data_IF_985222733316
#
_entry.id   IF_985222733316
#
_cell.length_a   1.000
_cell.length_b   1.000
_cell.length_c   1.000
_cell.angle_alpha   90.00
_cell.angle_beta   90.00
_cell.angle_gamma   90.00
#
_symmetry.space_group_name_H-M   'P 1'
#
loop_
_entity.id
_entity.type
_entity.pdbx_description
1 polymer ?
#
# COMPACT_ATOMS: atom_id res chain seq x y z
N UNK A 1 -16.16 -14.77 -4.48
CA UNK A 1 -14.86 -14.18 -4.70
C UNK A 1 -14.25 -15.45 -5.90
N UNK A 2 -13.72 -15.34 -6.60
CA UNK A 2 -12.66 -16.54 -7.17
C UNK A 2 -11.59 -16.08 -6.31
N UNK A 3 -11.54 -16.58 -4.92
CA UNK A 3 -10.38 -17.23 -4.98
C UNK A 3 -9.06 -16.93 -5.64
N UNK A 4 -8.79 -17.58 -6.72
CA UNK A 4 -7.21 -17.41 -7.62
C UNK A 4 -7.34 -16.14 -7.84
N UNK A 5 -7.89 -15.09 -7.73
CA UNK A 5 -7.69 -13.53 -8.26
C UNK A 5 -6.16 -12.80 -7.27
N UNK A 6 -5.96 -13.30 -5.89
CA UNK A 6 -5.02 -12.85 -5.02
C UNK A 6 -3.67 -13.50 -5.76
N UNK A 7 -3.78 -14.29 -6.52
CA UNK A 7 -2.64 -14.46 -7.51
C UNK A 7 -2.23 -13.31 -8.42
N UNK A 8 -3.22 -12.69 -8.97
CA UNK A 8 -2.68 -11.10 -9.95
C UNK A 8 -2.03 -10.30 -8.87
N UNK A 9 -2.43 -9.53 -8.00
CA UNK A 9 -1.58 -8.65 -6.99
C UNK A 9 -0.04 -9.02 -6.79
N UNK A 10 -0.05 -10.19 -6.16
CA UNK A 10 1.22 -10.90 -5.88
C UNK A 10 1.63 -11.30 -7.00
N UNK A 11 2.35 -11.15 -7.82
CA UNK A 11 2.48 -11.39 -9.47
C UNK A 11 3.45 -9.53 -9.87
N UNK A 12 1.72 -9.03 -9.54
CA UNK A 12 2.45 -7.48 -9.62
C UNK A 12 3.62 -7.33 -8.57
N UNK A 13 3.58 -7.36 -7.45
CA UNK A 13 4.46 -7.44 -6.58
C UNK A 13 5.82 -8.18 -6.97
N UNK A 14 5.82 -9.07 -7.34
CA UNK A 14 6.70 -9.36 -7.70
C UNK A 14 8.06 -9.23 -8.92
N UNK A 15 6.50 -8.46 -10.19
CA UNK A 15 6.87 -7.91 -10.87
C UNK A 15 8.07 -6.36 -10.68
N UNK A 16 6.91 -5.86 -10.23
CA UNK A 16 7.51 -4.61 -9.39
C UNK A 16 9.12 -4.39 -8.70
N UNK A 17 8.96 -5.50 -7.64
CA UNK A 17 10.29 -6.25 -7.33
C UNK A 17 11.35 -6.84 -7.94
N UNK A 18 11.74 -7.10 -9.34
CA UNK A 18 11.92 -7.44 -10.53
C UNK A 18 12.87 -5.87 -11.36
N UNK A 19 11.43 -4.82 -11.30
CA UNK A 19 11.67 -4.17 -12.28
C UNK A 19 12.42 -3.10 -11.14
N UNK A 20 12.18 -2.90 -9.84
CA UNK A 20 12.80 -1.86 -9.15
C UNK A 20 14.29 -2.47 -8.88
N UNK A 21 14.95 -3.91 -8.89
CA UNK A 21 15.56 -4.55 -9.27
C UNK A 21 16.60 -4.04 -10.18
N UNK A 22 16.17 -4.42 -11.49
CA UNK A 22 16.43 -3.84 -12.90
C UNK A 22 17.06 -2.20 -12.63
N UNK A 23 16.17 -1.22 -12.16
CA UNK A 23 16.23 0.21 -12.35
C UNK A 23 17.67 0.11 -11.36
N UNK A 24 18.08 -0.90 -9.97
CA UNK A 24 18.83 -0.57 -8.95
C UNK A 24 20.44 -1.04 -10.50
N UNK A 25 20.00 -1.87 -11.00
CA UNK A 25 21.48 -2.40 -11.51
C UNK A 25 21.98 -1.44 -12.59
N UNK A 26 21.07 -1.10 -13.29
CA UNK A 26 21.26 -0.04 -14.61
C UNK A 26 22.77 0.97 -14.39
N UNK A 27 22.97 0.79 -13.20
CA UNK A 27 24.43 1.49 -13.17
C UNK A 27 25.75 0.56 -13.62
N UNK A 28 25.31 -0.72 -13.57
CA UNK A 28 26.39 -1.49 -14.23
C UNK A 28 26.21 -1.48 -15.86
N UNK A 29 25.09 -1.06 -16.76
CA UNK A 29 24.84 -1.42 -17.75
C UNK A 29 24.74 0.05 -18.17
N UNK A 30 25.39 1.34 -18.85
CA UNK A 30 25.42 2.49 -19.15
C UNK A 30 24.34 2.33 -20.76
N UNK A 31 23.94 1.36 -21.64
CA UNK A 31 23.42 1.19 -22.80
C UNK A 31 21.91 1.27 -22.21
N UNK A 32 21.93 1.37 -21.25
CA UNK A 32 20.34 1.10 -20.68
C UNK A 32 19.68 2.41 -20.41
N UNK A 33 20.19 3.28 -20.32
CA UNK A 33 20.22 5.02 -19.47
C UNK A 33 19.04 5.22 -19.79
N UNK A 34 18.93 4.93 -21.56
CA UNK A 34 17.93 5.87 -22.20
C UNK A 34 16.52 5.60 -21.57
N UNK A 35 16.54 4.44 -21.08
CA UNK A 35 15.38 3.64 -20.75
C UNK A 35 14.81 3.78 -19.14
N UNK A 36 15.31 4.27 -18.71
CA UNK A 36 14.87 4.82 -17.20
C UNK A 36 13.90 5.59 -16.73
N UNK A 37 13.72 6.18 -17.85
CA UNK A 37 11.82 6.94 -17.37
C UNK A 37 10.94 5.77 -17.49
N UNK A 38 10.81 5.33 -18.84
CA UNK A 38 10.14 4.63 -19.28
C UNK A 38 9.43 3.39 -18.26
N UNK A 39 10.98 2.89 -18.22
CA UNK A 39 11.04 1.36 -17.04
C UNK A 39 10.03 1.92 -15.53
N UNK A 40 10.94 3.40 -15.02
CA UNK A 40 10.21 3.97 -14.07
C UNK A 40 8.58 4.47 -13.77
N UNK A 41 8.26 4.35 -14.68
CA UNK A 41 6.77 4.90 -14.95
C UNK A 41 6.46 3.61 -14.99
N UNK A 42 6.22 2.35 -15.65
CA UNK A 42 6.12 1.26 -15.48
C UNK A 42 6.03 0.06 -14.49
N UNK A 43 7.35 0.65 -13.37
CA UNK A 43 7.48 -0.08 -12.58
C UNK A 43 6.42 0.84 -11.06
N UNK A 44 5.96 2.03 -11.36
CA UNK A 44 5.31 2.73 -10.14
C UNK A 44 3.90 2.63 -10.53
N UNK A 45 3.79 2.26 -12.03
CA UNK A 45 2.34 1.87 -12.06
C UNK A 45 1.61 1.08 -11.60
N UNK A 46 2.70 -0.12 -11.82
CA UNK A 46 2.77 -1.64 -11.43
C UNK A 46 2.32 -1.68 -10.08
N UNK A 47 3.39 -0.81 -9.13
CA UNK A 47 3.03 -0.74 -7.81
C UNK A 47 1.95 -0.47 -7.18
N UNK A 48 1.71 0.69 -7.52
CA UNK A 48 0.17 1.54 -7.10
C UNK A 48 -0.87 0.73 -7.55
N UNK A 49 -1.16 0.26 -8.74
CA UNK A 49 -2.20 0.22 -9.37
C UNK A 49 -2.16 -1.14 -9.58
N UNK A 50 -1.44 -1.77 -9.72
CA UNK A 50 -0.99 -3.57 -9.90
C UNK A 50 -0.78 -3.95 -8.23
N UNK A 51 0.05 -3.88 -7.38
CA UNK A 51 -0.05 -4.35 -6.12
C UNK A 51 -1.04 -3.67 -5.21
N UNK A 52 -0.53 -2.65 -4.98
CA UNK A 52 -1.46 -2.20 -4.09
C UNK A 52 -3.20 -1.81 -4.28
N UNK A 53 -3.32 -1.58 -4.81
CA UNK A 53 -4.60 -1.06 -5.52
C UNK A 53 -5.80 -2.79 -5.99
N UNK A 54 -5.19 -3.63 -6.17
CA UNK A 54 -5.62 -4.58 -6.33
C UNK A 54 -5.77 -5.56 -5.21
N UNK A 55 -4.81 -5.73 -4.41
CA UNK A 55 -4.97 -6.09 -3.78
C UNK A 55 -5.41 -5.37 -2.47
N UNK A 56 -5.73 -4.07 -2.56
CA UNK A 56 -6.48 -3.28 -1.86
C UNK A 56 -8.15 -4.07 -1.58
N UNK A 57 -8.53 -3.73 -3.24
CA UNK A 57 -9.59 -3.95 -3.61
C UNK A 57 -10.47 -5.48 -3.49
N UNK A 58 -9.39 -6.53 -3.78
CA UNK A 58 -9.74 -7.42 -3.19
C UNK A 58 -10.11 -7.56 -1.56
N UNK A 59 -9.81 -7.04 -0.32
CA UNK A 59 -9.78 -7.23 0.94
C UNK A 59 -10.70 -6.61 0.90
N UNK A 60 -11.30 -5.36 0.23
CA UNK A 60 -12.31 -4.41 0.87
C UNK A 60 -13.47 -5.31 0.14
N UNK A 61 -13.35 -6.62 -0.61
CA UNK A 61 -14.86 -6.71 -1.40
C UNK A 61 -14.64 -8.25 -0.36
N UNK A 62 -13.56 -8.57 -0.15
CA UNK A 62 -13.47 -10.11 1.10
C UNK A 62 -14.25 -9.74 1.98
N UNK A 63 -13.91 -8.61 2.66
CA UNK A 63 -14.56 -8.10 4.29
C UNK A 63 -15.95 -7.53 4.12
N UNK A 64 -15.93 -6.69 3.13
CA UNK A 64 -17.36 -5.61 3.16
C UNK A 64 -18.46 -5.80 2.31
N UNK A 65 -18.28 -6.74 1.29
CA UNK A 65 -19.35 -7.19 0.18
C UNK A 65 -19.94 -8.49 1.09
N UNK A 66 -21.61 -8.77 0.20
CA UNK A 66 -22.08 -10.13 0.94
C UNK A 66 -21.57 -10.77 -0.46
N UNK A 67 -22.14 -12.29 0.61
CA UNK A 67 -21.27 -13.20 -0.95
C UNK A 67 -21.87 -13.29 -2.33
N UNK A 68 -23.08 -12.67 -2.62
CA UNK A 68 -23.44 -12.71 -3.62
C UNK A 68 -23.12 -11.73 -4.16
N UNK A 69 -23.04 -10.51 -4.00
CA UNK A 69 -21.97 -9.23 -4.75
C UNK A 69 -20.50 -9.67 -4.85
N UNK A 70 -19.74 -10.60 -4.10
CA UNK A 70 -18.86 -11.25 -4.28
C UNK A 70 -18.67 -12.07 -5.60
N UNK A 71 -19.96 -12.41 -6.00
CA UNK A 71 -20.27 -13.48 -7.40
C UNK A 71 -21.02 -12.52 -8.51
N UNK A 72 -21.03 -11.43 -8.20
CA UNK A 72 -21.98 -10.44 -9.18
C UNK A 72 -20.77 -10.63 -10.30
N UNK A 73 -21.72 -10.45 -11.99
CA UNK A 73 -21.29 -10.30 -13.21
C UNK A 73 -20.35 -8.74 -13.34
N UNK A 74 -20.76 -8.01 -12.97
CA UNK A 74 -20.30 -6.13 -12.19
C UNK A 74 -18.78 -6.71 -12.19
N UNK A 75 -18.80 -6.88 -10.79
CA UNK A 75 -17.48 -7.13 -9.93
C UNK A 75 -16.31 -8.13 -10.70
N UNK A 76 -16.98 -9.40 -11.10
CA UNK A 76 -16.06 -10.02 -12.22
C UNK A 76 -15.38 -9.61 -13.56
N UNK A 77 -16.69 -8.60 -14.20
CA UNK A 77 -16.22 -7.83 -15.53
C UNK A 77 -15.46 -6.93 -15.36
N UNK A 78 -15.11 -5.45 -13.96
CA UNK A 78 -14.50 -5.16 -13.83
C UNK A 78 -13.00 -4.83 -13.17
N UNK A 79 -13.25 -6.12 -12.88
CA UNK A 79 -11.90 -6.89 -12.01
C UNK A 79 -10.78 -7.56 -13.38
N UNK A 80 -11.75 -8.37 -14.80
CA UNK A 80 -11.01 -8.56 -15.61
C UNK A 80 -10.50 -7.34 -16.58
N UNK A 81 -11.36 -5.95 -16.70
CA UNK A 81 -11.14 -5.47 -17.47
C UNK A 81 -9.65 -4.67 -16.37
N UNK A 82 -9.85 -4.23 -15.42
CA UNK A 82 -8.74 -3.82 -14.45
C UNK A 82 -7.62 -4.39 -14.90
N UNK A 83 -7.87 -5.84 -14.50
CA UNK A 83 -5.95 -6.58 -14.58
C UNK A 83 -5.22 -6.49 -16.27
N UNK A 84 -6.67 -6.22 -17.00
CA UNK A 84 -6.13 -5.59 -18.83
C UNK A 84 -5.46 -4.77 -18.96
N UNK A 85 -6.15 -3.28 -17.74
CA UNK A 85 -5.55 -2.10 -18.14
C UNK A 85 -3.95 -2.03 -17.08
N UNK A 86 -4.05 -2.67 -16.08
CA UNK A 86 -2.97 -3.14 -15.53
C UNK A 86 -1.72 -3.47 -16.65
N UNK A 87 -2.04 -4.56 -17.08
CA UNK A 87 -0.95 -5.04 -17.87
C UNK A 87 -0.63 -4.55 -19.19
N UNK A 88 -1.65 -3.99 -20.14
CA UNK A 88 -1.84 -2.90 -20.90
C UNK A 88 -0.80 -1.35 -20.28
N UNK A 89 -0.84 -1.12 -19.16
CA UNK A 89 0.00 0.36 -18.72
C UNK A 89 1.40 -0.29 -18.63
N UNK A 90 1.79 -1.76 -18.09
CA UNK A 90 2.65 -2.12 -17.34
C UNK A 90 3.78 -2.38 -19.07
N UNK A 91 3.40 -2.59 -19.91
CA UNK A 91 3.66 -3.39 -21.63
C UNK A 91 4.25 -1.33 -22.03
N UNK A 92 2.98 -0.99 -22.08
CA UNK A 92 3.11 0.41 -22.70
C UNK A 92 4.00 1.27 -22.34
N UNK A 93 3.96 1.47 -20.96
CA UNK A 93 5.26 2.15 -19.91
C UNK A 93 6.40 2.12 -20.47
N UNK A 94 6.77 0.75 -20.25
CA UNK A 94 7.81 -0.15 -20.73
C UNK A 94 7.88 0.18 -22.46
N UNK A 95 7.25 -0.04 -23.59
CA UNK A 95 8.14 0.14 -24.50
C UNK A 95 8.00 1.30 -24.73
N UNK A 96 7.20 2.40 -24.53
CA UNK A 96 7.20 3.42 -24.89
C UNK A 96 6.98 4.61 -24.36
N UNK A 97 7.11 4.58 -23.10
CA UNK A 97 6.85 5.32 -21.54
C UNK A 97 5.87 6.19 -21.95
N UNK A 98 6.20 7.68 -21.72
CA UNK A 98 4.63 8.50 -21.56
C UNK A 98 4.11 8.62 -22.80
N UNK A 99 3.29 7.83 -23.20
CA UNK A 99 2.46 8.26 -25.14
C UNK A 99 1.06 7.49 -25.06
N UNK A 100 0.17 7.34 -26.07
CA UNK A 100 -0.84 7.26 -26.09
C UNK A 100 -1.45 6.05 -25.76
N UNK A 101 -0.63 5.07 -26.01
CA UNK A 101 -1.58 3.61 -25.64
C UNK A 101 -1.07 3.81 -23.95
N UNK A 102 -0.10 4.08 -22.90
CA UNK A 102 -0.03 4.27 -21.90
C UNK A 102 -0.87 5.17 -21.24
N UNK A 103 -1.26 6.78 -21.88
CA UNK A 103 -1.84 7.66 -21.47
C UNK A 103 -3.50 6.68 -21.46
N UNK A 104 -4.33 5.64 -22.91
CA UNK A 104 -4.97 5.00 -23.17
C UNK A 104 -5.53 4.25 -21.46
N UNK A 105 -4.71 3.58 -21.48
CA UNK A 105 -4.77 2.40 -20.19
C UNK A 105 -4.92 3.06 -19.45
N UNK A 106 -4.10 4.06 -19.09
CA UNK A 106 -3.94 4.68 -17.60
C UNK A 106 -5.77 5.63 -16.99
N UNK A 107 -5.96 6.00 -18.46
CA UNK A 107 -7.19 6.82 -18.53
C UNK A 107 -8.31 5.62 -18.04
N UNK A 108 -8.46 4.57 -19.06
CA UNK A 108 -9.73 3.19 -18.64
C UNK A 108 -9.38 3.27 -17.16
N UNK A 109 -8.15 2.60 -16.79
CA UNK A 109 -8.20 2.18 -15.32
C UNK A 109 -8.51 2.90 -14.42
N UNK A 110 -8.78 4.67 -14.57
CA UNK A 110 -9.15 5.87 -14.03
C UNK A 110 -10.93 5.14 -14.04
N UNK A 111 -11.53 5.28 -15.30
CA UNK A 111 -12.56 5.05 -15.59
C UNK A 111 -13.54 3.89 -14.68
N UNK A 112 -12.51 2.57 -14.47
CA UNK A 112 -13.00 1.71 -13.85
C UNK A 112 -12.74 1.62 -12.69
N UNK A 113 -12.05 2.17 -12.33
CA UNK A 113 -12.07 2.51 -10.49
C UNK A 113 -12.84 3.64 -10.23
N UNK A 114 -14.02 4.31 -10.99
CA UNK A 114 -15.01 4.84 -10.54
C UNK A 114 -15.84 4.20 -10.92
N UNK A 115 -15.91 3.65 -11.82
CA UNK A 115 -17.10 2.66 -11.76
C UNK A 115 -17.40 1.40 -10.66
N UNK A 116 -15.98 1.30 -10.35
CA UNK A 116 -15.88 0.04 -9.19
C UNK A 116 -16.56 1.12 -7.96
N UNK A 117 -16.10 2.05 -7.74
CA UNK A 117 -16.08 2.91 -6.54
C UNK A 117 -18.11 3.36 -6.21
N UNK A 118 -18.05 3.75 -7.09
CA UNK A 118 -19.69 4.17 -7.48
C UNK A 118 -20.11 2.46 -6.93
N UNK A 119 -20.03 1.77 -7.60
CA UNK A 119 -20.78 0.36 -7.50
C UNK A 119 -20.58 -0.48 -5.53
N UNK A 120 -19.75 -0.18 -5.47
CA UNK A 120 -18.84 -0.79 -4.27
C UNK A 120 -19.77 0.29 -2.88
N UNK A 121 -19.86 1.59 -3.00
CA UNK A 121 -20.22 3.02 -2.62
C UNK A 121 -21.70 2.22 -2.36
N UNK A 122 -22.34 1.87 -3.06
CA UNK A 122 -23.95 1.46 -2.79
C UNK A 122 -24.42 0.50 -2.28
N UNK A 123 -23.22 -0.38 -1.98
CA UNK A 123 -23.51 -1.57 -1.28
C UNK A 123 -22.71 -1.35 0.66
N UNK A 124 -22.61 -0.54 0.61
CA UNK A 124 -22.09 0.37 2.03
C UNK A 124 -23.13 0.73 3.11
N UNK A 125 -23.21 0.01 3.81
CA UNK A 125 -24.08 0.66 5.46
C UNK A 125 -24.10 1.77 5.30
N UNK A 126 -25.53 2.58 5.44
CA UNK A 126 -26.14 4.16 5.46
C UNK A 126 -26.54 4.30 7.05
N UNK A 127 -26.45 5.79 7.30
CA UNK A 127 -27.02 5.94 8.13
C UNK A 127 -25.88 6.74 9.55
N UNK A 128 -26.67 7.03 10.64
CA UNK A 128 -25.46 7.74 11.74
C UNK A 128 -24.93 6.56 12.30
N UNK A 129 -25.99 5.24 12.21
CA UNK A 129 -24.90 4.29 13.23
C UNK A 129 -23.93 3.24 12.66
N UNK A 130 -23.85 3.82 11.17
CA UNK A 130 -22.71 2.94 10.69
C UNK A 130 -21.09 2.78 11.41
N UNK A 131 -20.17 1.66 11.34
CA UNK A 131 -19.32 1.78 12.30
C UNK A 131 -17.94 2.25 11.68
N UNK A 132 -17.46 2.33 12.32
CA UNK A 132 -15.25 3.59 11.99
C UNK A 132 -14.78 2.97 10.79
N UNK A 133 -14.97 1.36 10.67
CA UNK A 133 -14.46 0.89 9.52
C UNK A 133 -15.02 1.24 8.11
N UNK A 134 -16.99 1.39 8.21
CA UNK A 134 -17.52 1.50 6.69
C UNK A 134 -17.11 2.79 6.46
N UNK A 135 -16.61 3.82 7.80
CA UNK A 135 -16.21 5.31 7.37
C UNK A 135 -15.36 5.56 6.64
N UNK A 136 -13.99 4.61 7.20
CA UNK A 136 -13.00 4.22 6.64
C UNK A 136 -12.88 3.67 5.12
N UNK A 137 -13.81 2.80 4.76
CA UNK A 137 -13.48 2.68 3.39
C UNK A 137 -14.40 3.88 2.72
N UNK A 138 -15.53 4.40 3.35
CA UNK A 138 -15.89 5.70 2.48
C UNK A 138 -14.99 6.95 2.36
N UNK A 139 -14.29 7.03 3.02
CA UNK A 139 -13.37 7.85 2.80
C UNK A 139 -12.19 7.16 1.82
N UNK A 140 -11.86 5.92 2.31
CA UNK A 140 -10.70 5.91 1.15
C UNK A 140 -11.21 5.92 -0.06
N UNK A 141 -12.44 5.52 -0.95
CA UNK A 141 -13.42 5.11 -1.68
C UNK A 141 -13.45 6.72 -2.51
N UNK A 142 -13.56 7.66 -1.35
CA UNK A 142 -13.33 8.82 -2.11
C UNK A 142 -11.86 9.83 -1.92
N UNK A 143 -11.32 9.56 -1.71
CA UNK A 143 -9.82 9.82 -1.93
C UNK A 143 -9.10 9.29 -2.91
N UNK A 144 -9.67 7.68 -3.35
CA UNK A 144 -9.39 7.13 -4.62
C UNK A 144 -9.60 8.02 -5.82
N UNK A 145 -11.31 8.54 -6.01
CA UNK A 145 -11.78 9.26 -6.67
C UNK A 145 -10.89 10.27 -7.01
N UNK A 146 -10.75 11.03 -5.59
CA UNK A 146 -10.47 13.02 -5.36
C UNK A 146 -9.14 12.90 -5.86
N UNK A 147 -7.99 11.32 -5.50
CA UNK A 147 -6.43 11.42 -5.91
C UNK A 147 -5.91 12.02 -7.60
N UNK A 148 -7.21 11.13 -8.65
CA UNK A 148 -7.18 11.43 -10.11
C UNK A 148 -7.07 13.10 -10.27
N UNK A 149 -7.66 13.69 -9.55
CA UNK A 149 -7.25 15.27 -9.80
C UNK A 149 -5.95 15.51 -10.45
N UNK A 150 -4.66 15.04 -9.53
CA UNK A 150 -3.78 14.93 -10.23
C UNK A 150 -3.22 14.67 -11.39
N UNK A 151 -3.74 13.32 -12.15
CA UNK A 151 -3.37 12.78 -13.35
C UNK A 151 -4.49 13.42 -14.42
N UNK A 152 -4.92 13.92 -13.74
CA UNK A 152 -6.04 14.87 -15.01
C UNK A 152 -5.37 15.99 -15.37
N UNK A 153 -5.38 16.59 -14.23
CA UNK A 153 -4.19 18.63 -14.48
C UNK A 153 -2.98 17.52 -15.07
N UNK A 154 -1.68 17.19 -14.20
CA UNK A 154 -0.85 16.12 -15.95
C UNK A 154 -1.17 16.39 -17.11
N UNK A 155 -2.39 15.73 -16.96
CA UNK A 155 -2.92 15.65 -18.79
C UNK A 155 -3.46 16.93 -19.69
N UNK A 156 -3.72 17.94 -18.84
CA UNK A 156 -3.97 18.99 -19.08
C UNK A 156 -2.62 20.11 -19.39
N UNK A 157 -1.56 19.67 -18.48
CA UNK A 157 -0.72 20.41 -18.13
C UNK A 157 0.44 19.96 -19.15
N UNK A 158 0.67 18.49 -19.63
CA UNK A 158 1.19 18.09 -20.75
C UNK A 158 0.86 18.34 -21.98
N UNK A 159 -0.21 18.73 -22.28
CA UNK A 159 -1.10 19.09 -23.33
C UNK A 159 -0.44 20.44 -23.82
N UNK A 160 -0.75 21.26 -22.49
CA UNK A 160 -0.61 22.96 -22.80
C UNK A 160 1.17 23.31 -22.48
N UNK A 161 1.95 22.00 -22.71
CA UNK A 161 3.35 22.20 -22.65
C UNK A 161 4.06 22.84 -21.47
N UNK A 162 3.44 22.53 -20.46
CA UNK A 162 3.66 23.09 -19.03
C UNK A 162 4.10 21.47 -18.27
N UNK A 163 5.00 21.00 -18.44
CA UNK A 163 5.99 20.28 -18.16
C UNK A 163 6.68 20.62 -17.09
N UNK A 164 7.50 21.56 -17.21
CA UNK A 164 8.70 22.10 -16.34
C UNK A 164 7.99 23.06 -15.35
N UNK A 165 7.00 23.07 -15.26
CA UNK A 165 6.08 24.09 -14.22
C UNK A 165 6.28 23.28 -12.95
N UNK A 166 6.51 24.19 -11.41
CA UNK A 166 6.19 23.81 -10.30
C UNK A 166 4.78 23.21 -10.34
N UNK A 167 3.82 23.77 -10.81
CA UNK A 167 2.04 23.36 -11.01
C UNK A 167 2.45 21.92 -10.97
N UNK A 168 3.03 21.11 -12.41
CA UNK A 168 3.28 19.74 -12.56
C UNK A 168 3.25 18.97 -11.91
N UNK A 169 4.72 18.92 -10.96
CA UNK A 169 5.28 18.74 -9.62
C UNK A 169 4.24 18.53 -8.54
N UNK A 170 3.63 19.62 -8.37
CA UNK A 170 2.57 19.97 -7.60
C UNK A 170 0.74 19.16 -7.71
N UNK A 171 1.18 18.51 -8.70
CA UNK A 171 0.14 17.45 -9.32
C UNK A 171 0.71 15.77 -9.29
N UNK A 172 1.82 15.62 -9.39
CA UNK A 172 2.16 14.53 -8.84
C UNK A 172 2.32 14.56 -6.96
N UNK A 173 3.00 15.45 -6.28
CA UNK A 173 2.75 15.16 -5.33
C UNK A 173 1.23 15.44 -4.67
N UNK A 174 0.41 15.88 -5.21
CA UNK A 174 -1.39 16.00 -5.07
C UNK A 174 -1.94 13.88 -4.84
N UNK A 175 -1.25 13.94 -6.47
CA UNK A 175 -1.92 12.36 -6.51
C UNK A 175 -1.10 11.33 -5.54
N UNK A 176 0.03 11.65 -5.35
CA UNK A 176 0.77 10.42 -4.46
C UNK A 176 -0.24 10.26 -2.96
N UNK A 177 0.16 11.76 -2.79
CA UNK A 177 -0.29 11.95 -1.17
C UNK A 177 -1.60 11.77 -0.93
N UNK A 178 -2.63 11.97 -1.97
CA UNK A 178 -3.96 11.47 -1.69
C UNK A 178 -4.19 9.86 -2.06
N UNK A 179 -3.39 9.39 -2.84
CA UNK A 179 -3.42 7.68 -3.07
C UNK A 179 -3.00 7.22 -1.64
N UNK A 180 -1.61 7.25 -1.35
CA UNK A 180 -1.05 6.65 -0.30
C UNK A 180 -1.25 7.40 1.37
N UNK A 181 -1.70 8.73 1.42
CA UNK A 181 -2.40 8.78 2.78
C UNK A 181 -3.90 8.20 2.82
N UNK A 182 -4.64 9.17 1.50
CA UNK A 182 -5.73 8.85 1.55
C UNK A 182 -6.19 7.36 1.09
N UNK A 183 -5.96 6.95 -0.07
CA UNK A 183 -7.01 5.70 -0.48
C UNK A 183 -6.48 4.61 -0.04
N UNK A 184 -5.15 4.06 0.15
CA UNK A 184 -4.09 3.08 0.95
C UNK A 184 -4.41 3.10 2.50
N UNK A 185 -4.10 4.24 3.13
CA UNK A 185 -3.79 4.06 4.28
C UNK A 185 -5.27 4.12 5.03
N UNK A 186 -6.38 4.88 4.51
CA UNK A 186 -7.68 4.51 4.97
C UNK A 186 -8.27 3.05 4.85
N UNK A 187 -7.97 2.55 3.43
CA UNK A 187 -8.56 1.42 3.54
C UNK A 187 -7.88 0.24 4.17
N UNK A 188 -6.57 0.22 4.49
CA UNK A 188 -5.56 -0.45 5.96
C UNK A 188 -6.69 -0.38 6.97
N UNK A 189 -6.71 1.14 7.27
CA UNK A 189 -7.51 1.47 8.51
C UNK A 189 -8.60 0.70 8.87
N UNK A 190 -9.61 0.81 7.52
CA UNK A 190 -11.05 0.17 7.52
C UNK A 190 -11.22 -1.21 7.39
N UNK A 191 -9.95 -2.15 7.14
CA UNK A 191 -9.80 -3.70 7.20
C UNK A 191 -9.39 -3.86 8.51
N UNK A 192 -8.49 -2.89 9.41
CA UNK A 192 -7.85 -3.37 10.54
C UNK A 192 -8.95 -2.74 11.92
N UNK A 193 -9.95 -1.92 11.37
CA UNK A 193 -10.74 -1.56 12.08
C UNK A 193 -12.32 -2.38 12.20
N UNK A 194 -12.72 -3.45 11.03
CA UNK A 194 -13.33 -4.14 10.91
C UNK A 194 -12.62 -5.47 11.17
N UNK A 195 -11.68 -5.86 11.73
CA UNK A 195 -11.27 -6.82 12.71
C UNK A 195 -11.78 -6.04 13.92
N UNK A 196 -11.15 -5.88 14.40
CA UNK A 196 -11.26 -5.19 15.66
C UNK A 196 -12.90 -5.26 16.55
N UNK A 197 -13.78 -4.46 15.37
CA UNK A 197 -15.35 -4.19 15.38
C UNK A 197 -16.13 -5.96 15.77
N UNK A 198 -15.12 -6.57 14.86
CA UNK A 198 -15.89 -8.20 15.03
C UNK A 198 -16.01 -8.99 16.21
N UNK A 199 -15.33 -8.38 16.73
CA UNK A 199 -14.91 -8.74 18.28
C UNK A 199 -15.40 -8.07 19.54
N UNK A 200 -16.10 -7.16 19.01
CA UNK A 200 -16.95 -6.09 20.01
C UNK A 200 -15.74 -4.98 20.73
N UNK A 201 -15.59 -3.58 20.39
CA UNK A 201 -14.89 -2.97 21.02
C UNK A 201 -15.69 -1.98 22.09
N UNK A 202 -14.94 -2.29 23.42
CA UNK A 202 -15.11 -1.26 24.78
C UNK A 202 -15.71 -0.10 23.98
N UNK A 203 -16.71 0.79 24.92
CA UNK A 203 -17.21 2.01 24.28
C UNK A 203 -15.80 2.88 24.64
N UNK A 204 -15.19 3.08 25.11
CA UNK A 204 -14.06 3.90 25.14
C UNK A 204 -13.51 3.58 23.65
N UNK A 205 -13.06 2.64 23.20
CA UNK A 205 -12.13 2.37 22.05
C UNK A 205 -12.69 2.53 20.43
N UNK A 206 -14.28 2.63 20.75
CA UNK A 206 -15.32 3.13 19.85
C UNK A 206 -15.05 4.56 19.50
N UNK A 207 -15.03 5.24 20.74
CA UNK A 207 -14.79 7.18 20.97
C UNK A 207 -13.52 7.29 20.09
N UNK A 208 -12.49 6.38 20.29
CA UNK A 208 -11.34 6.59 20.22
C UNK A 208 -11.16 6.28 18.84
N UNK A 209 -11.68 5.28 18.15
CA UNK A 209 -11.61 5.17 17.21
C UNK A 209 -12.57 6.03 16.04
N UNK A 210 -13.41 6.50 16.42
CA UNK A 210 -14.29 7.85 16.00
C UNK A 210 -13.48 8.94 16.13
N UNK A 211 -12.70 9.71 16.85
CA UNK A 211 -11.82 10.59 17.00
C UNK A 211 -10.70 10.38 15.96
N UNK A 212 -9.95 9.20 16.05
CA UNK A 212 -8.76 9.21 14.68
C UNK A 212 -9.03 8.80 13.58
N UNK A 213 -10.31 8.44 12.72
CA UNK A 213 -11.00 8.48 11.70
C UNK A 213 -11.44 9.96 11.32
N UNK A 214 -11.90 10.76 12.49
CA UNK A 214 -12.32 11.82 12.09
C UNK A 214 -11.22 13.33 11.61
N UNK A 215 -10.47 13.00 12.92
CA UNK A 215 -9.08 13.85 12.73
C UNK A 215 -8.47 13.44 11.24
N UNK A 216 -7.86 12.45 11.13
CA UNK A 216 -7.53 12.18 10.16
C UNK A 216 -7.97 12.39 8.51
N UNK A 217 -9.11 12.29 8.88
CA UNK A 217 -10.04 12.12 7.38
C UNK A 217 -10.31 14.00 6.82
N UNK A 218 -10.63 14.35 8.07
CA UNK A 218 -10.86 15.92 8.07
C UNK A 218 -9.22 16.78 7.34
N UNK A 219 -8.12 16.41 8.49
CA UNK A 219 -6.63 17.44 7.66
C UNK A 219 -5.76 16.57 6.44
N UNK A 220 -6.55 15.64 6.07
CA UNK A 220 -5.68 14.94 4.71
C UNK A 220 -5.85 15.73 3.56
N UNK A 221 -6.69 17.02 3.20
CA UNK A 221 -6.43 17.75 2.15
C UNK A 221 -5.64 19.20 3.01
N UNK A 222 -5.79 19.50 3.75
CA UNK A 222 -5.09 20.82 4.08
C UNK A 222 -3.97 19.79 4.73
N UNK A 223 -3.07 18.91 5.01
CA UNK A 223 -1.92 18.19 5.02
C UNK A 223 -1.27 17.82 3.88
N UNK A 224 -1.68 18.06 2.77
CA UNK A 224 -0.66 18.27 1.17
C UNK A 224 -0.15 19.09 0.78
N UNK A 225 -0.73 20.61 2.02
CA UNK A 225 1.01 21.67 1.89
C UNK A 225 1.71 21.39 2.40
N UNK A 226 2.15 20.10 3.07
CA UNK A 226 3.50 19.52 3.93
C UNK A 226 4.33 18.96 3.00
N UNK A 227 3.59 18.52 1.61
CA UNK A 227 3.84 17.77 0.35
C UNK A 227 4.28 19.40 -0.74
N UNK A 228 3.94 20.34 -0.46
CA UNK A 228 4.30 21.74 -0.96
C UNK A 228 4.78 22.78 -0.34
N UNK A 229 5.41 22.61 0.93
CA UNK A 229 6.38 23.75 1.38
C UNK A 229 7.63 24.43 0.76
N UNK A 230 8.03 23.39 -0.09
CA UNK A 230 9.21 23.60 -1.01
C UNK A 230 8.73 25.16 -2.29
N UNK A 231 7.74 25.40 -2.19
CA UNK A 231 6.88 26.14 -3.11
C UNK A 231 6.74 27.40 -2.27
N UNK A 232 7.29 27.88 -1.10
CA UNK A 232 7.63 28.85 -0.33
C UNK A 232 6.12 29.35 0.21
N UNK A 233 5.42 28.30 0.40
CA UNK A 233 3.96 28.55 1.00
C UNK A 233 3.87 30.26 1.93
N UNK A 234 3.02 31.03 1.96
CA UNK A 234 2.78 32.49 2.78
C UNK A 234 2.69 31.90 3.87
N UNK A 235 2.52 32.64 4.98
CA UNK A 235 2.45 31.84 6.37
C UNK A 235 1.46 31.63 6.93
N UNK A 236 0.25 31.50 6.75
CA UNK A 236 -0.89 31.27 6.82
C UNK A 236 -1.63 29.86 6.52
N UNK A 237 -0.73 29.34 5.11
CA UNK A 237 -0.88 27.80 4.41
C UNK A 237 0.25 27.17 5.12
N UNK A 238 1.68 27.64 5.77
CA UNK A 238 2.60 26.76 6.69
C UNK A 238 1.74 26.59 7.78
N UNK A 239 1.37 27.63 8.47
CA UNK A 239 0.17 27.56 9.95
C UNK A 239 -0.87 26.21 9.59
N UNK A 240 -1.68 26.68 8.67
CA UNK A 240 -2.70 25.42 7.86
C UNK A 240 -1.69 23.77 8.04
N UNK A 241 -0.69 24.01 7.28
CA UNK A 241 0.18 22.14 7.18
C UNK A 241 0.81 22.01 8.59
N UNK A 242 1.49 22.78 9.58
CA UNK A 242 1.90 22.27 10.62
C UNK A 242 0.58 21.65 11.69
N UNK A 243 -0.59 22.63 11.29
CA UNK A 243 -1.62 22.13 12.26
C UNK A 243 -2.28 20.80 11.54
N UNK A 244 -2.21 20.61 10.56
CA UNK A 244 -2.86 19.23 9.76
C UNK A 244 -1.73 18.23 10.00
N UNK A 245 -0.24 18.70 10.28
CA UNK A 245 0.50 17.46 11.03
C UNK A 245 0.22 16.74 12.10
N UNK A 246 0.17 18.11 13.04
CA UNK A 246 -0.09 17.79 14.90
C UNK A 246 -1.94 17.26 14.63
N UNK A 247 -2.89 17.56 13.94
CA UNK A 247 -3.74 17.05 14.48
C UNK A 247 -3.21 14.82 13.56
N UNK A 248 -2.66 15.10 12.66
CA UNK A 248 -2.53 13.86 11.71
C UNK A 248 -1.51 13.33 12.82
N UNK A 249 -0.69 13.64 13.35
CA UNK A 249 0.14 12.95 14.50
C UNK A 249 -0.21 12.53 15.40
N UNK A 250 -1.32 13.35 16.21
CA UNK A 250 -2.90 13.13 17.18
C UNK A 250 -3.84 12.44 16.76
N UNK A 251 -4.21 11.70 15.69
CA UNK A 251 -4.99 11.12 14.87
C UNK A 251 -4.37 9.45 15.14
N UNK A 252 -2.80 9.20 14.63
CA UNK A 252 -2.47 8.13 14.15
C UNK A 252 -1.73 7.82 15.99
N UNK A 253 -1.45 8.61 16.65
CA UNK A 253 -1.44 7.98 17.97
C UNK A 253 -2.52 7.50 18.59
N UNK A 254 -3.86 8.46 18.51
CA UNK A 254 -5.29 7.53 19.04
C UNK A 254 -5.65 6.60 18.39
N UNK A 255 -5.08 5.60 16.86
CA UNK A 255 -5.11 4.90 16.80
C UNK A 255 -4.35 3.83 17.14
N UNK A 256 -2.99 4.08 17.47
CA UNK A 256 -1.98 3.52 18.02
C UNK A 256 -2.06 2.97 19.59
N UNK A 257 -2.39 3.60 20.49
CA UNK A 257 -3.06 3.57 21.37
C UNK A 257 -4.09 2.63 21.43
N UNK A 258 -5.25 2.79 20.86
CA UNK A 258 -6.37 1.70 20.67
C UNK A 258 -5.61 0.31 20.18
N UNK A 259 -5.16 -0.08 19.83
CA UNK A 259 -4.67 -0.92 18.62
C UNK A 259 -3.39 -1.45 19.77
N UNK A 260 -2.95 -0.89 20.82
CA UNK A 260 -2.29 -1.72 21.86
C UNK A 260 -2.89 -2.42 22.81
N UNK A 261 -4.00 -1.38 22.86
CA UNK A 261 -5.35 -1.91 23.89
C UNK A 261 -5.81 -2.97 24.05
N UNK A 262 -6.33 -3.17 22.90
CA UNK A 262 -6.98 -4.20 22.10
C UNK A 262 -5.88 -5.42 21.96
N UNK A 263 -4.60 -5.36 22.05
CA UNK A 263 -3.50 -6.47 21.49
C UNK A 263 -3.36 -6.51 23.38
N UNK A 264 -3.39 -6.20 23.81
CA UNK A 264 -3.31 -6.06 25.07
C UNK A 264 -4.55 -7.05 25.99
N UNK A 265 -5.28 -7.01 25.62
CA UNK A 265 -6.77 -7.57 25.91
C UNK A 265 -6.99 -8.42 25.17
N UNK A 266 -5.96 -9.30 23.88
CA UNK A 266 -5.40 -10.67 23.91
C UNK A 266 -6.62 -10.83 22.38
N UNK A 267 -7.85 -9.83 22.49
CA UNK A 267 -9.17 -9.96 20.90
C UNK A 267 -8.10 -9.86 19.84
N UNK A 268 -7.41 -8.90 19.48
CA UNK A 268 -6.59 -8.90 18.29
C UNK A 268 -5.39 -9.61 18.10
N UNK A 269 -4.73 -10.02 18.97
CA UNK A 269 -3.28 -10.75 19.33
C UNK A 269 -3.44 -12.25 18.72
N UNK A 270 -4.78 -12.73 18.98
CA UNK A 270 -4.82 -13.71 18.28
C UNK A 270 -4.52 -14.16 17.09
N UNK A 271 -5.40 -12.62 16.24
CA UNK A 271 -5.45 -13.04 14.76
C UNK A 271 -4.74 -12.02 14.07
N UNK A 272 -3.60 -11.38 15.04
CA UNK A 272 -2.24 -10.80 14.66
C UNK A 272 -1.34 -11.63 14.53
N UNK A 273 -1.52 -12.99 15.88
CA UNK A 273 -0.06 -13.48 16.06
C UNK A 273 -0.11 -15.18 15.86
N UNK A 274 -0.97 -15.26 15.32
CA UNK A 274 -1.47 -16.99 15.35
C UNK A 274 -0.87 -17.76 14.21
N UNK A 275 0.28 -17.04 13.31
CA UNK A 275 1.03 -17.30 12.79
C UNK A 275 2.28 -17.06 11.91
N UNK A 276 3.57 -17.65 11.77
CA UNK A 276 4.83 -17.26 12.14
C UNK A 276 5.27 -16.41 10.71
N UNK A 277 5.73 -15.55 11.50
CA UNK A 277 5.94 -13.96 10.13
C UNK A 277 4.85 -13.21 10.15
N UNK A 278 4.23 -13.45 10.54
CA UNK A 278 2.99 -12.16 10.38
C UNK A 278 3.04 -10.96 11.46
N UNK A 279 3.60 -10.90 12.51
CA UNK A 279 4.19 -10.54 13.56
C UNK A 279 5.15 -9.03 13.35
N UNK A 280 6.20 -9.91 12.07
CA UNK A 280 7.29 -8.86 11.81
C UNK A 280 6.58 -7.88 11.12
N UNK A 281 5.91 -8.53 9.91
CA UNK A 281 5.38 -7.55 9.18
C UNK A 281 4.13 -6.43 9.88
N UNK A 282 3.60 -7.03 11.12
CA UNK A 282 2.87 -6.26 11.53
C UNK A 282 3.65 -5.43 12.01
N UNK A 283 4.70 -5.33 13.13
CA UNK A 283 5.44 -4.64 13.46
C UNK A 283 6.21 -3.25 12.53
N UNK A 284 6.48 -3.79 11.23
CA UNK A 284 7.21 -3.18 10.17
C UNK A 284 6.69 -2.01 9.75
N UNK A 285 4.77 -2.53 9.89
CA UNK A 285 4.03 -1.82 9.62
C UNK A 285 4.06 -0.64 10.37
N UNK A 286 3.31 -0.68 11.29
CA UNK A 286 3.57 0.17 12.62
C UNK A 286 4.25 0.84 12.66
N UNK A 287 5.61 0.31 12.86
CA UNK A 287 6.84 1.15 13.17
C UNK A 287 7.39 2.03 11.60
N UNK A 288 6.80 1.66 10.47
CA UNK A 288 7.14 2.70 9.18
C UNK A 288 6.22 3.72 9.29
N UNK A 289 4.28 3.47 10.05
CA UNK A 289 3.69 4.44 9.84
C UNK A 289 3.95 5.62 10.90
N UNK A 290 4.72 5.15 12.14
CA UNK A 290 5.02 5.60 13.00
C UNK A 290 6.26 7.07 12.38
N UNK A 291 7.33 6.06 12.44
CA UNK A 291 8.22 7.01 11.82
C UNK A 291 7.55 8.01 10.55
N UNK A 292 6.64 7.42 9.74
CA UNK A 292 6.37 8.61 8.73
C UNK A 292 5.51 10.18 9.50
N UNK A 293 4.94 9.22 10.37
CA UNK A 293 4.42 10.26 10.87
C UNK A 293 5.56 11.78 11.71
N UNK A 294 6.40 11.18 12.25
CA UNK A 294 6.98 11.74 12.37
C UNK A 294 7.97 12.53 11.97
N UNK A 295 8.04 12.02 10.51
CA UNK A 295 8.83 12.38 9.46
C UNK A 295 8.23 13.64 8.59
N UNK A 296 6.65 13.83 8.84
CA UNK A 296 5.77 14.41 8.06
C UNK A 296 5.81 15.57 9.34
N UNK A 297 5.98 15.76 11.03
CA UNK A 297 5.68 16.80 11.68
C UNK A 297 7.42 17.35 12.00
N UNK A 298 8.22 16.75 11.75
CA UNK A 298 9.74 17.31 11.69
C UNK A 298 9.87 18.24 9.89
N UNK A 299 9.34 17.94 9.17
CA UNK A 299 9.38 18.40 7.73
C UNK A 299 8.14 19.75 7.75
N UNK A 300 7.71 20.20 8.76
CA UNK A 300 6.97 21.27 9.21
C UNK A 300 7.56 22.36 10.10
N UNK A 301 9.22 21.65 10.37
CA UNK A 301 10.09 22.60 10.84
C UNK A 301 11.08 23.23 9.83
N UNK A 302 11.07 24.87 9.73
CA UNK A 302 11.71 25.33 8.70
C UNK A 302 12.77 24.83 8.77
N UNK A 303 14.24 24.57 9.53
CA UNK A 303 15.31 24.27 9.38
C UNK A 303 15.61 22.90 9.21
N UNK A 304 14.38 21.80 8.80
CA UNK A 304 14.38 20.65 8.21
C UNK A 304 13.65 20.18 6.79
N UNK A 305 12.86 21.26 6.57
CA UNK A 305 12.48 21.39 5.20
C UNK A 305 13.70 21.32 4.27
N UNK A 306 14.50 22.04 4.09
CA UNK A 306 15.58 22.06 3.20
C UNK A 306 16.10 20.79 3.11
N UNK A 307 16.40 20.02 4.42
CA UNK A 307 17.14 18.91 4.21
C UNK A 307 15.86 17.30 3.76
N UNK A 308 14.70 17.99 4.02
CA UNK A 308 13.70 17.02 3.28
C UNK A 308 13.37 17.07 1.86
N UNK A 309 13.59 17.64 1.37
CA UNK A 309 13.16 18.02 -0.17
C UNK A 309 14.48 18.45 -1.15
N UNK A 310 15.80 18.83 -0.50
CA UNK A 310 17.38 19.06 -1.26
C UNK A 310 17.79 17.72 -1.83
N UNK A 311 17.46 16.68 -1.38
CA UNK A 311 17.90 15.19 -1.88
C UNK A 311 16.62 14.10 -2.26
N UNK A 312 17.34 13.69 -3.41
CA UNK A 312 16.42 12.57 -4.48
C UNK A 312 16.30 11.67 -3.22
N UNK A 313 17.48 11.23 -2.61
CA UNK A 313 17.58 9.94 -1.95
C UNK A 313 16.28 10.08 -0.61
N UNK A 314 16.60 11.22 0.33
CA UNK A 314 15.42 11.45 0.92
C UNK A 314 13.82 11.34 0.63
N UNK A 315 13.55 11.42 -0.49
CA UNK A 315 12.21 11.58 -0.95
C UNK A 315 11.74 10.40 -1.62
N UNK A 316 13.23 9.53 -2.01
CA UNK A 316 12.91 8.23 -2.25
C UNK A 316 12.71 7.44 -1.44
N UNK A 317 13.61 7.36 -0.13
CA UNK A 317 13.39 6.91 1.12
C UNK A 317 11.78 6.99 2.03
N UNK A 318 11.84 8.16 2.10
CA UNK A 318 10.35 8.44 2.52
C UNK A 318 9.16 7.35 1.35
N UNK A 319 8.93 7.77 0.34
CA UNK A 319 8.35 7.22 -0.74
C UNK A 319 8.41 5.12 -0.68
N UNK A 320 9.16 4.98 -0.39
CA UNK A 320 9.95 3.20 -0.11
C UNK A 320 9.41 2.84 1.27
N UNK A 321 9.57 3.96 2.37
CA UNK A 321 9.05 3.65 3.64
C UNK A 321 7.55 3.51 3.98
N UNK A 322 7.05 4.62 3.11
CA UNK A 322 5.20 4.59 3.17
C UNK A 322 4.77 3.12 2.55
N UNK A 323 5.25 3.31 1.28
CA UNK A 323 4.77 1.99 0.42
C UNK A 323 5.00 0.99 0.24
N UNK A 324 6.56 0.56 1.13
CA UNK A 324 6.99 -0.97 1.46
C UNK A 324 6.88 -0.85 2.81
N UNK A 325 7.36 -0.29 3.41
CA UNK A 325 7.16 -0.54 4.85
C UNK A 325 6.39 -0.23 6.00
N UNK A 326 4.97 0.18 5.35
CA UNK A 326 3.73 0.57 6.05
C UNK A 326 2.24 -0.18 4.59
N UNK A 327 2.49 0.39 4.03
CA UNK A 327 1.07 -0.21 2.87
C UNK A 327 1.73 -1.98 2.35
N UNK A 328 2.85 -2.09 1.87
CA UNK A 328 3.33 -3.16 1.60
C UNK A 328 3.09 -4.35 2.82
N UNK A 329 3.99 -4.14 3.52
CA UNK A 329 3.54 -4.91 4.98
C UNK A 329 2.62 -5.52 5.60
N UNK A 330 1.30 -4.28 6.01
CA UNK A 330 0.06 -3.80 6.34
C UNK A 330 -0.78 -5.39 5.50
N UNK A 331 -0.33 -4.95 4.38
CA UNK A 331 -1.26 -5.64 2.98
C UNK A 331 -0.69 -7.14 2.85
N UNK A 332 1.02 -7.62 2.99
CA UNK A 332 0.81 -8.84 3.37
C UNK A 332 0.54 -9.37 4.50
N UNK A 333 0.14 -9.10 5.33
CA UNK A 333 0.15 -9.27 7.07
C UNK A 333 -1.41 -9.16 6.93
N UNK A 334 -2.41 -8.68 6.56
CA UNK A 334 -3.78 -8.92 5.85
C UNK A 334 -4.21 -9.69 5.37
N UNK A 335 -3.53 -9.83 4.24
CA UNK A 335 -4.21 -11.21 3.26
C UNK A 335 -4.07 -12.82 3.29
N UNK A 336 -2.65 -12.30 4.58
CA UNK A 336 -2.26 -14.05 5.04
C UNK A 336 -3.32 -13.85 6.30
N UNK A 337 -3.86 -12.74 7.10
CA UNK A 337 -5.09 -13.01 8.31
C UNK A 337 -6.38 -13.31 7.92
N UNK A 338 -6.64 -13.38 6.48
CA UNK A 338 -7.78 -13.62 5.56
C UNK A 338 -8.03 -14.84 5.26
N UNK A 339 -6.86 -15.52 5.20
CA UNK A 339 -6.64 -17.19 4.84
C UNK A 339 -6.82 -18.40 5.75
N UNK A 340 -6.31 -17.66 7.11
CA UNK A 340 -6.26 -18.43 8.02
C UNK A 340 -7.90 -18.05 9.00
N UNK A 341 -8.43 -17.37 8.42
CA UNK A 341 -10.32 -17.68 8.77
C UNK A 341 -10.57 -18.57 8.15
N UNK A 342 -10.41 -18.90 6.55
CA UNK A 342 -11.85 -19.75 5.81
C UNK A 342 -11.48 -20.97 6.39
N UNK A 343 -10.43 -21.54 6.43
CA UNK A 343 -9.91 -22.72 6.94
C UNK A 343 -10.48 -23.15 8.60
N UNK A 344 -10.74 -22.36 9.29
CA UNK A 344 -10.92 -22.34 10.84
C UNK A 344 -12.77 -22.82 10.83
N UNK A 345 -13.10 -22.69 9.72
CA UNK A 345 -14.85 -23.64 9.63
C UNK A 345 -15.25 -24.98 9.46
N UNK A 346 -13.93 -25.84 9.56
CA UNK A 346 -13.75 -27.17 8.78
C UNK A 346 -13.08 -28.08 10.12
N UNK A 347 -13.49 -28.20 11.12
CA UNK A 347 -12.64 -28.51 12.51
C UNK A 347 -14.14 -29.24 12.83
N UNK A 348 -14.54 -30.21 11.69
CA UNK A 348 -15.22 -30.79 12.08
C UNK A 348 -14.80 -32.28 10.97
N UNK A 349 -14.62 -33.58 11.84
CA UNK A 349 -14.28 -34.65 10.73
C UNK A 349 -12.69 -35.10 10.64
N UNK A 350 -12.52 -35.93 11.43
CA UNK A 350 -10.52 -36.46 11.82
C UNK A 350 -10.98 -37.27 10.74
N UNK A 351 -9.93 -37.14 9.19
CA UNK A 351 -9.39 -38.92 8.86
C UNK A 351 -8.23 -37.87 8.27
N UNK A 352 -7.66 -36.57 8.03
CA UNK A 352 -6.67 -35.24 6.84
C UNK A 352 -5.27 -34.61 7.89
N UNK A 353 -4.52 -35.79 8.40
CA UNK A 353 -3.58 -35.48 9.17
C UNK A 353 -2.20 -35.72 8.47
N UNK A 354 -1.58 -35.84 7.60
CA UNK A 354 -0.75 -36.06 6.75
C UNK A 354 -0.38 -35.10 5.46
N UNK A 355 -1.24 -35.12 4.70
CA UNK A 355 -1.30 -34.32 3.40
C UNK A 355 -1.70 -32.55 3.98
N UNK A 356 -2.05 -32.55 4.51
CA UNK A 356 -2.37 -31.19 5.51
C UNK A 356 -1.30 -30.59 6.35
N UNK A 357 -0.66 -31.49 7.25
CA UNK A 357 0.23 -31.16 8.22
C UNK A 357 1.84 -30.68 7.03
N UNK A 358 1.71 -31.29 6.39
CA UNK A 358 2.89 -31.10 5.42
C UNK A 358 3.09 -29.95 4.54
N UNK A 359 1.48 -29.48 4.11
CA UNK A 359 1.50 -28.11 3.50
C UNK A 359 1.18 -27.32 4.59
N UNK A 360 1.33 -27.39 5.61
CA UNK A 360 1.26 -26.02 6.81
C UNK A 360 2.34 -25.71 7.05
N UNK A 361 3.29 -26.81 7.79
CA UNK A 361 4.79 -27.06 7.85
C UNK A 361 5.53 -26.27 6.55
N UNK A 362 5.57 -26.84 5.54
CA UNK A 362 6.22 -26.18 4.79
C UNK A 362 5.78 -24.44 4.20
N UNK A 363 4.39 -24.26 4.62
CA UNK A 363 4.23 -22.63 4.06
C UNK A 363 4.87 -22.08 5.47
N UNK A 364 4.71 -21.93 6.59
CA UNK A 364 5.52 -21.95 8.07
C UNK A 364 7.05 -21.63 7.74
N UNK A 365 7.49 -22.55 7.00
CA UNK A 365 9.07 -22.35 7.01
C UNK A 365 9.37 -21.68 5.72
N UNK A 366 8.67 -20.92 4.81
CA UNK A 366 8.81 -19.98 3.63
C UNK A 366 8.72 -19.12 3.97
N UNK A 367 7.38 -18.36 5.25
CA UNK A 367 6.88 -16.77 5.06
C UNK A 367 7.54 -16.79 6.60
N UNK A 368 8.17 -17.22 7.52
CA UNK A 368 9.27 -16.65 8.08
C UNK A 368 10.54 -16.29 7.68
N UNK A 369 11.38 -16.81 7.06
CA UNK A 369 12.83 -16.34 6.15
C UNK A 369 11.98 -15.55 5.42
N UNK A 370 11.01 -15.30 4.87
CA UNK A 370 11.13 -14.56 3.67
C UNK A 370 10.55 -13.18 4.60
N UNK A 371 9.62 -13.22 5.38
CA UNK A 371 9.54 -11.65 6.41
C UNK A 371 10.46 -11.00 6.63
N UNK A 372 11.79 -11.85 7.01
CA UNK A 372 13.10 -11.58 7.41
C UNK A 372 13.90 -10.94 7.07
N UNK A 373 13.71 -11.72 5.64
CA UNK A 373 14.66 -11.29 4.75
C UNK A 373 13.97 -9.82 3.61
N UNK A 374 12.96 -9.84 3.74
CA UNK A 374 12.14 -8.68 3.24
C UNK A 374 12.67 -7.30 4.31
N UNK A 375 12.28 -7.38 5.53
CA UNK A 375 12.45 -6.29 6.60
C UNK A 375 13.62 -6.05 6.94
N UNK A 376 14.41 -7.13 6.36
CA UNK A 376 15.84 -6.69 7.16
C UNK A 376 16.42 -5.50 5.35
N UNK A 377 16.33 -6.27 4.45
CA UNK A 377 16.54 -5.92 3.09
C UNK A 377 16.14 -4.75 3.02
N UNK A 378 14.58 -4.18 3.57
CA UNK A 378 14.10 -2.56 3.42
C UNK A 378 14.80 -1.74 4.39
N UNK A 379 14.60 -2.32 5.87
CA UNK A 379 15.92 -1.71 6.21
C UNK A 379 17.18 -0.91 6.27
N UNK A 380 17.83 -2.11 5.17
CA UNK A 380 18.97 -1.59 5.02
C UNK A 380 19.13 -1.15 4.06
N UNK A 381 17.99 -0.52 3.01
CA UNK A 381 17.78 -0.03 2.09
C UNK A 381 17.45 1.32 2.33
N UNK A 382 16.31 1.46 3.27
CA UNK A 382 16.15 3.11 3.55
C UNK A 382 17.32 3.96 4.49
N UNK A 383 17.78 3.02 5.67
CA UNK A 383 19.17 3.53 6.17
C UNK A 383 20.24 3.80 5.31
N UNK A 384 20.48 3.50 4.27
CA UNK A 384 21.03 3.53 3.44
C UNK A 384 20.71 5.00 2.34
N UNK A 385 19.53 4.88 2.04
CA UNK A 385 18.91 5.94 1.06
C UNK A 385 18.93 7.25 2.41
N UNK A 386 18.51 7.19 3.75
CA UNK A 386 18.79 8.54 4.67
C UNK A 386 19.75 8.85 4.98
N UNK A 387 20.66 7.84 4.85
CA UNK A 387 22.28 8.20 5.37
C UNK A 387 22.94 8.96 4.05
N UNK A 388 22.92 8.41 3.00
CA UNK A 388 22.97 9.13 1.59
C UNK A 388 22.75 10.59 1.89
N UNK A 389 21.01 10.50 2.02
CA UNK A 389 20.75 11.83 1.75
C UNK A 389 21.24 12.87 3.01
N UNK A 390 21.71 12.70 4.12
CA UNK A 390 22.25 13.41 5.02
C UNK A 390 23.53 14.10 4.40
N UNK A 391 24.42 12.95 4.34
CA UNK A 391 25.59 12.46 3.88
C UNK A 391 25.74 13.58 2.54
N UNK A 392 24.92 13.58 1.40
CA UNK A 392 25.09 14.52 0.59
C UNK A 392 24.59 15.61 0.54
N UNK A 393 23.73 16.25 1.37
CA UNK A 393 23.48 17.43 2.27
C UNK A 393 24.56 18.37 2.76
N UNK A 394 25.65 16.83 3.25
CA UNK A 394 26.70 17.40 4.38
C UNK A 394 28.40 17.61 3.31
N UNK A 395 27.77 17.32 1.82
CA UNK A 395 28.48 17.64 0.92
C UNK A 395 29.81 16.26 1.07
N UNK A 396 29.29 14.89 1.79
CA UNK A 396 30.18 13.52 1.69
C UNK A 396 29.52 12.54 1.04
N UNK A 397 28.95 12.34 -0.06
CA UNK A 397 28.21 11.24 -0.69
C UNK A 397 28.61 9.90 -0.39
N UNK A 398 28.06 9.07 0.28
CA UNK A 398 28.35 7.72 0.44
C UNK A 398 28.91 7.36 -0.59
N UNK A 399 30.23 6.65 -0.52
CA UNK A 399 31.05 5.54 -1.94
C UNK A 399 30.23 4.24 -1.96
N UNK A 400 29.97 4.32 -3.72
CA UNK A 400 29.31 2.72 -3.74
C UNK A 400 28.67 2.88 -3.74
N UNK A 401 27.53 3.45 -2.90
CA UNK A 401 26.08 3.12 -2.95
C UNK A 401 24.96 2.77 -3.75
N UNK A 402 25.21 2.66 -4.52
CA UNK A 402 24.15 2.12 -5.94
C UNK A 402 24.49 0.31 -5.86
N UNK A 403 25.50 0.02 -5.15
CA UNK A 403 25.72 -1.66 -5.00
C UNK A 403 25.54 -2.02 -3.68
N UNK A 404 25.61 -1.23 -2.54
CA UNK A 404 24.86 -1.46 -1.47
C UNK A 404 23.10 -1.76 -1.41
N UNK A 405 23.00 -0.24 -2.48
CA UNK A 405 21.06 -0.56 -2.51
C UNK A 405 20.98 -1.78 -3.46
N UNK A 406 21.79 -1.86 -4.53
CA UNK A 406 21.19 -3.25 -5.10
C UNK A 406 21.24 -4.72 -4.11
N UNK A 407 22.12 -5.21 -3.14
CA UNK A 407 22.58 -5.82 -2.38
C UNK A 407 21.28 -5.88 -1.54
N UNK A 408 20.74 -4.48 -1.00
CA UNK A 408 19.70 -5.04 0.04
C UNK A 408 18.14 -4.98 -0.57
N UNK A 409 18.22 -4.57 -2.07
CA UNK A 409 16.95 -4.43 -3.25
C UNK A 409 16.91 -6.81 -3.60
N UNK A 410 18.32 -7.25 -3.75
CA UNK A 410 18.13 -8.71 -3.84
C UNK A 410 17.43 -8.82 -2.53
N UNK A 411 18.07 -8.68 -1.55
CA UNK A 411 17.20 -9.32 -0.12
C UNK A 411 15.87 -9.17 0.22
N UNK A 412 15.64 -8.00 -0.33
CA UNK A 412 13.76 -7.71 -0.76
C UNK A 412 13.50 -8.08 -1.44
N UNK A 413 14.10 -8.86 -2.86
CA UNK A 413 13.36 -9.42 -4.08
C UNK A 413 13.15 -10.76 -3.24
N UNK A 414 14.73 -11.40 -2.89
CA UNK A 414 14.12 -12.66 -1.98
C UNK A 414 12.94 -13.11 -1.28
N UNK A 415 13.20 -12.08 -0.16
CA UNK A 415 12.32 -12.02 1.04
C UNK A 415 10.38 -12.04 0.20
N UNK A 416 10.33 -11.35 -0.37
CA UNK A 416 9.07 -11.06 -1.31
C UNK A 416 8.56 -12.62 -2.02
N UNK A 417 9.86 -13.06 -2.72
CA UNK A 417 9.55 -14.38 -3.56
C UNK A 417 8.95 -15.30 -2.74
N UNK A 418 9.67 -15.65 -1.22
CA UNK A 418 9.50 -16.45 -0.28
C UNK A 418 7.90 -16.32 0.26
N UNK A 419 7.27 -14.92 0.73
CA UNK A 419 6.42 -14.54 1.09
C UNK A 419 5.54 -15.20 -0.27
N UNK A 420 5.69 -14.49 -1.49
CA UNK A 420 4.81 -14.81 -2.62
C UNK A 420 4.55 -16.28 -3.11
N UNK A 421 5.55 -17.27 -2.87
CA UNK A 421 5.38 -18.44 -2.96
C UNK A 421 4.67 -19.26 -1.47
N UNK A 422 5.07 -19.01 -0.18
CA UNK A 422 3.40 -19.07 0.69
C UNK A 422 2.40 -18.94 0.63
N UNK A 423 2.31 -17.49 -0.32
CA UNK A 423 0.99 -17.42 -0.31
C UNK A 423 0.69 -17.40 -1.90
N UNK A 424 1.09 -18.60 -2.43
CA UNK A 424 0.85 -18.90 -4.18
C UNK A 424 -0.27 -20.02 -4.06
N UNK A 425 0.01 -20.76 -3.21
CA UNK A 425 -0.62 -22.39 -2.77
C UNK A 425 -2.20 -21.87 -2.31
N UNK A 426 -3.06 -21.25 -2.77
CA UNK A 426 -4.23 -21.15 -2.23
C UNK A 426 -5.31 -21.85 -2.57
N UNK A 427 -4.87 -23.01 -4.26
CA UNK A 427 -5.84 -23.79 -4.59
C UNK A 427 -5.72 -24.95 -4.30
N UNK A 428 -4.56 -25.48 -4.29
CA UNK A 428 -4.44 -26.93 -4.12
C UNK A 428 -5.21 -27.78 -2.85
N UNK A 429 -5.16 -27.45 -2.04
CA UNK A 429 -6.23 -28.24 -0.89
C UNK A 429 -7.47 -28.18 -0.71
N UNK A 430 -8.06 -27.22 -1.86
CA UNK A 430 -10.06 -27.16 -2.17
C UNK A 430 -10.37 -27.96 -3.61
N UNK A 431 -9.66 -28.21 -4.25
CA UNK A 431 -10.43 -29.04 -5.61
C UNK A 431 -10.34 -30.14 -5.56
N UNK A 432 -10.35 -30.90 -4.52
CA UNK A 432 -9.19 -32.74 -4.43
C UNK A 432 -11.08 -32.95 -3.80
N UNK A 433 -12.08 -32.22 -3.24
CA UNK A 433 -13.31 -32.47 -2.33
C UNK A 433 -14.60 -32.35 -3.48
N UNK A 434 -14.85 -31.72 -4.65
CA UNK A 434 -15.85 -31.56 -5.74
C UNK A 434 -15.94 -32.45 -6.26
N UNK A 435 -14.82 -33.00 -6.29
CA UNK A 435 -15.05 -33.90 -7.76
C UNK A 435 -15.21 -35.88 -7.38
N UNK A 436 -15.38 -35.92 -6.00
CA UNK A 436 -15.44 -36.99 -5.62
C UNK A 436 -17.03 -37.22 -4.85
N UNK A 437 -18.26 -36.26 -5.25
CA UNK A 437 -19.61 -36.08 -4.33
C UNK A 437 -20.73 -36.19 -6.21
N UNK A 438 -20.24 -36.72 -7.10
CA UNK A 438 -21.04 -37.21 -7.78
C UNK A 438 -21.44 -38.21 -7.99
#
# INVERSE_FOLDING_TARGET
>A
MPRHWIRYPLLYLLVTAVTGLIIRSMFLIPSWQGAYSSLLHAHSHLALLGWAYSALLLLLCSRFLTAADQQSRFLKLNWAATQLTVIGMFAAFSLQGYGLFSIAFSTLHILLSYSFTAWFWRRLPRGPAVPVSVRCVKAALFYLVFSSVGPWSLAIMSAGGWKDSPWYDAAIYGYLHFQYNGWFTLAIFACIYQALERHGLPQGQVVLGRLHYMLYSLTLIPALLLSLLWMELPVWLNAAATAAAVCQFAAVTAFLVLLRDSCREGTFRQQLAGIPGSMLLWRLAILSLGIKMIMELLSSVPALETLAFSTRSVIIGYLHLVLLGFVTAALLALLRSERSGTTGRLQGVGLMWLGLFRSRLLRSELMRPGSILFAAGLTIHELLLFADGLCSYLGTPIPDLNALLLGASLAMLAGISLIAAGLWDWDAAGDHTEKHSA
#
